data_IF_319459474794
#
_entry.id   IF_319459474794
#
_cell.length_a   1.000
_cell.length_b   1.000
_cell.length_c   1.000
_cell.angle_alpha   90.00
_cell.angle_beta   90.00
_cell.angle_gamma   90.00
#
_symmetry.space_group_name_H-M   'P 1'
#
loop_
_entity.id
_entity.type
_entity.pdbx_description
1 polymer ?
#
# COMPACT_ATOMS: atom_id res chain seq x y z
N UNK A 1 -20.00 -15.71 5.15
CA UNK A 1 -19.07 -16.78 5.07
C UNK A 1 -17.47 -16.22 4.82
N UNK A 2 -16.65 -17.34 5.67
CA UNK A 2 -15.21 -16.84 5.56
C UNK A 2 -14.90 -18.17 4.69
N UNK A 3 -14.16 -17.39 3.65
CA UNK A 3 -13.48 -17.88 2.81
C UNK A 3 -12.01 -17.91 3.40
N UNK A 4 -11.60 -19.14 4.07
CA UNK A 4 -10.66 -19.75 4.83
C UNK A 4 -9.86 -20.07 3.74
N UNK A 5 -8.70 -19.83 2.96
CA UNK A 5 -8.19 -20.72 2.30
C UNK A 5 -6.45 -21.57 3.29
N UNK A 6 -7.25 -21.68 4.07
CA UNK A 6 -6.04 -22.71 5.21
C UNK A 6 -6.79 -23.69 6.16
N UNK A 7 -6.61 -24.81 4.72
CA UNK A 7 -6.37 -26.09 6.14
C UNK A 7 -5.10 -26.16 5.98
N UNK A 8 -5.44 -26.98 7.21
CA UNK A 8 -3.78 -27.58 7.26
C UNK A 8 -2.96 -28.78 6.71
N UNK A 9 -3.19 -28.47 5.19
CA UNK A 9 -2.42 -28.92 4.29
C UNK A 9 -1.30 -28.94 4.21
N UNK A 10 -0.26 -29.54 3.68
CA UNK A 10 1.04 -29.30 3.17
C UNK A 10 1.21 -28.48 2.22
N UNK A 11 1.74 -27.62 2.39
CA UNK A 11 1.40 -26.18 1.04
C UNK A 11 2.28 -27.01 -0.39
N UNK A 12 1.68 -28.11 -0.60
CA UNK A 12 2.21 -28.61 -2.50
C UNK A 12 2.26 -27.57 -2.98
N UNK A 13 2.81 -26.98 -3.82
CA UNK A 13 2.99 -25.89 -4.11
C UNK A 13 2.58 -24.36 -4.14
N UNK A 14 2.83 -24.18 -2.71
CA UNK A 14 2.77 -23.05 -2.48
C UNK A 14 4.21 -22.59 -2.34
N UNK A 15 4.29 -20.84 -2.78
CA UNK A 15 6.17 -20.25 -2.45
C UNK A 15 6.63 -20.04 -0.51
N UNK A 16 7.55 -20.24 -1.03
CA UNK A 16 8.05 -20.06 0.78
C UNK A 16 7.65 -18.70 1.46
N UNK A 17 7.15 -18.07 0.45
CA UNK A 17 6.42 -16.65 1.51
C UNK A 17 5.00 -16.81 0.41
N UNK A 18 3.91 -16.27 1.28
CA UNK A 18 2.84 -16.61 0.24
C UNK A 18 1.70 -15.28 1.64
N UNK A 19 0.98 -14.95 0.91
CA UNK A 19 -0.13 -13.24 1.12
C UNK A 19 -1.24 -14.15 1.37
N UNK A 20 -1.68 -13.97 2.43
CA UNK A 20 -3.28 -14.36 2.81
C UNK A 20 -3.96 -13.05 3.07
N UNK A 21 -5.01 -13.02 2.13
CA UNK A 21 -5.71 -11.68 2.19
C UNK A 21 -7.03 -12.42 3.23
N UNK A 22 -7.69 -11.99 3.96
CA UNK A 22 -9.29 -12.25 4.90
C UNK A 22 -9.79 -11.27 4.79
N UNK A 23 -11.00 -11.29 3.91
CA UNK A 23 -11.81 -10.24 3.21
C UNK A 23 -13.12 -10.81 3.65
N UNK A 24 -13.98 -9.50 5.30
CA UNK A 24 -15.21 -10.52 5.79
C UNK A 24 -16.16 -9.02 4.79
N UNK A 25 -17.12 -9.88 3.85
CA UNK A 25 -18.03 -9.47 3.36
C UNK A 25 -19.80 -9.28 4.00
N UNK A 26 -20.12 -8.18 3.89
CA UNK A 26 -21.78 -8.11 4.59
C UNK A 26 -22.45 -9.37 3.82
N UNK A 27 -23.66 -9.01 4.03
CA UNK A 27 -24.95 -10.06 3.11
C UNK A 27 -25.62 -9.40 1.75
N UNK A 28 -24.99 -8.21 1.74
CA UNK A 28 -24.84 -7.81 -0.11
C UNK A 28 -23.62 -7.33 -0.63
N UNK A 29 -22.63 -7.74 -0.06
CA UNK A 29 -21.07 -8.20 -0.88
C UNK A 29 -20.31 -7.08 -0.60
N UNK A 30 -20.59 -6.32 0.18
CA UNK A 30 -20.11 -4.98 1.02
C UNK A 30 -18.69 -5.65 1.59
N UNK A 31 -17.85 -5.01 1.08
CA UNK A 31 -16.19 -5.44 2.01
C UNK A 31 -16.13 -4.39 3.72
N UNK A 32 -16.53 -5.09 4.75
CA UNK A 32 -16.76 -4.69 6.07
C UNK A 32 -15.44 -4.41 6.71
N UNK A 33 -14.38 -5.95 6.65
CA UNK A 33 -13.28 -5.62 6.95
C UNK A 33 -12.37 -6.67 6.30
N UNK A 34 -10.97 -6.16 6.21
CA UNK A 34 -9.90 -6.32 5.13
C UNK A 34 -8.45 -6.81 6.30
N UNK A 35 -7.91 -7.80 6.35
CA UNK A 35 -6.63 -8.03 6.82
C UNK A 35 -6.06 -8.74 5.58
N UNK A 36 -4.61 -8.67 5.72
CA UNK A 36 -3.86 -9.00 4.76
C UNK A 36 -2.28 -9.59 5.99
N UNK A 37 -2.15 -10.29 5.46
CA UNK A 37 -0.85 -11.27 6.32
C UNK A 37 0.03 -12.19 5.46
N UNK A 38 1.26 -12.12 5.88
CA UNK A 38 2.07 -12.89 4.95
C UNK A 38 2.11 -14.61 5.74
N UNK A 39 3.07 -15.17 5.42
CA UNK A 39 3.45 -16.55 6.03
C UNK A 39 4.41 -16.93 5.62
N UNK A 40 5.46 -17.72 6.09
CA UNK A 40 6.62 -18.38 5.42
C UNK A 40 6.17 -19.64 5.76
N UNK A 41 6.92 -20.80 4.75
CA UNK A 41 6.86 -22.36 5.19
C UNK A 41 7.74 -22.65 6.82
N UNK A 42 7.27 -23.43 7.48
CA UNK A 42 7.81 -24.17 8.80
C UNK A 42 8.78 -23.59 9.28
N UNK A 43 10.13 -22.50 8.80
CA UNK A 43 10.97 -21.83 9.32
C UNK A 43 10.63 -20.06 9.58
N UNK A 44 10.43 -19.25 10.19
CA UNK A 44 10.37 -17.98 9.94
C UNK A 44 11.56 -17.21 9.41
N UNK A 45 11.54 -17.68 8.01
CA UNK A 45 12.74 -17.87 7.11
C UNK A 45 12.13 -16.39 5.87
N UNK A 46 12.05 -15.78 5.92
CA UNK A 46 11.50 -14.71 5.14
C UNK A 46 12.61 -14.21 3.93
N UNK A 47 13.19 -14.32 4.32
CA UNK A 47 14.86 -14.17 3.56
C UNK A 47 14.32 -14.20 2.13
N UNK A 48 12.64 -15.09 1.73
CA UNK A 48 12.08 -15.35 0.28
C UNK A 48 11.48 -13.43 -0.23
N UNK A 49 11.26 -12.60 0.87
CA UNK A 49 10.66 -11.24 1.13
C UNK A 49 11.66 -10.40 0.37
N UNK A 50 13.28 -10.70 0.58
CA UNK A 50 14.78 -9.82 -0.05
C UNK A 50 14.36 -10.25 -1.55
N UNK A 51 14.11 -11.57 -2.33
CA UNK A 51 13.52 -11.98 -3.54
C UNK A 51 12.57 -11.53 -4.43
N UNK A 52 11.65 -10.91 -3.92
CA UNK A 52 10.47 -10.26 -4.54
C UNK A 52 10.82 -9.52 -5.41
N UNK A 53 10.00 -9.84 -6.54
CA UNK A 53 10.43 -9.12 -8.01
C UNK A 53 10.07 -7.83 -7.79
N UNK A 54 10.82 -6.59 -8.42
CA UNK A 54 10.35 -5.31 -7.93
C UNK A 54 8.71 -4.82 -8.36
N UNK A 55 8.16 -4.20 -7.75
CA UNK A 55 7.07 -3.38 -7.94
C UNK A 55 7.26 -2.22 -8.75
N UNK A 56 6.80 -1.66 -10.40
CA UNK A 56 6.49 -0.51 -10.39
C UNK A 56 5.23 -0.09 -10.23
N UNK A 57 5.07 1.24 -9.49
CA UNK A 57 3.90 1.67 -8.96
C UNK A 57 3.42 2.71 -9.93
N UNK A 58 2.63 2.58 -10.34
CA UNK A 58 1.44 3.96 -11.28
C UNK A 58 0.97 4.66 -10.04
N UNK A 59 1.32 6.10 -9.82
CA UNK A 59 0.59 7.01 -8.69
C UNK A 59 0.08 8.01 -9.79
N UNK A 60 -1.18 8.89 -9.28
CA UNK A 60 -1.93 9.53 -9.86
C UNK A 60 -2.43 10.18 -8.29
N UNK A 61 -2.37 11.38 -8.27
CA UNK A 61 -3.09 12.37 -7.44
C UNK A 61 -3.10 13.50 -7.54
N UNK A 62 -4.35 14.01 -6.49
CA UNK A 62 -5.08 15.50 -6.78
C UNK A 62 -4.69 15.94 -5.29
N UNK A 63 -4.11 17.17 -5.37
CA UNK A 63 -4.36 18.48 -4.45
C UNK A 63 -6.32 19.03 -4.00
N UNK A 64 -6.37 19.14 -3.39
CA UNK A 64 -7.54 19.94 -2.69
C UNK A 64 -7.52 20.70 -1.72
N UNK A 65 -7.55 22.17 -1.86
CA UNK A 65 -7.42 23.02 -0.63
C UNK A 65 -8.56 23.84 -0.04
N UNK A 66 -9.18 23.62 1.56
CA UNK A 66 -10.21 24.30 1.79
C UNK A 66 -9.95 24.46 3.33
N UNK A 67 -10.61 25.69 3.55
CA UNK A 67 -10.06 26.50 4.59
C UNK A 67 -8.84 26.44 5.61
N UNK A 68 -8.03 26.06 4.79
CA UNK A 68 -6.54 26.59 5.29
C UNK A 68 -5.55 25.09 5.41
N UNK A 69 -6.63 24.22 4.99
CA UNK A 69 -6.12 23.04 4.82
C UNK A 69 -6.27 22.16 3.19
N UNK A 70 -4.83 21.71 3.66
CA UNK A 70 -4.48 20.52 2.37
C UNK A 70 -5.10 19.13 2.52
N UNK A 71 -5.67 18.95 1.25
CA UNK A 71 -6.05 17.17 1.20
C UNK A 71 -4.88 16.75 -0.07
N UNK A 72 -4.46 15.82 -0.37
CA UNK A 72 -3.73 15.38 -1.42
C UNK A 72 -4.46 13.77 -1.05
N UNK A 73 -5.56 13.91 -2.55
CA UNK A 73 -6.14 12.36 -2.88
C UNK A 73 -5.18 11.46 -3.87
N UNK A 74 -4.54 10.28 -3.09
CA UNK A 74 -3.92 9.38 -4.05
C UNK A 74 -4.33 8.24 -4.34
N UNK A 75 -4.06 8.03 -5.87
CA UNK A 75 -4.20 6.63 -5.85
C UNK A 75 -2.99 5.90 -6.68
N UNK A 76 -2.99 4.53 -6.68
CA UNK A 76 -1.57 3.60 -6.41
C UNK A 76 -1.67 3.09 -6.75
N UNK A 77 -1.98 2.19 -8.10
CA UNK A 77 -2.13 1.22 -9.04
C UNK A 77 -0.83 0.19 -8.89
N UNK A 78 -0.46 -1.22 -8.63
CA UNK A 78 -0.04 -1.95 -9.10
C UNK A 78 -0.44 -2.25 -10.72
N UNK A 79 0.24 -2.24 -11.81
CA UNK A 79 -0.65 -2.73 -13.10
C UNK A 79 -0.79 -4.51 -12.74
N UNK A 80 -1.28 -4.83 -13.60
CA UNK A 80 -1.91 -5.85 -14.04
C UNK A 80 -0.18 -7.21 -14.67
N UNK A 81 0.16 -6.65 -14.91
CA UNK A 81 1.56 -6.82 -15.59
C UNK A 81 2.32 -7.26 -14.85
N UNK A 82 2.28 -6.70 -13.38
CA UNK A 82 3.46 -6.78 -12.57
C UNK A 82 3.67 -8.36 -12.30
N UNK A 83 4.85 -8.86 -11.74
CA UNK A 83 5.53 -10.14 -12.00
C UNK A 83 4.56 -10.76 -10.37
N UNK A 84 4.97 -9.42 -9.15
CA UNK A 84 4.51 -9.80 -7.94
C UNK A 84 3.53 -8.88 -7.14
N UNK A 85 4.14 -9.05 -5.85
CA UNK A 85 3.13 -8.14 -5.12
C UNK A 85 4.19 -6.69 -4.93
N UNK A 86 3.20 -5.88 -4.67
CA UNK A 86 3.99 -4.43 -4.06
C UNK A 86 3.81 -4.74 -2.09
N UNK A 87 4.62 -4.95 -1.69
CA UNK A 87 4.82 -5.49 0.00
C UNK A 87 4.99 -4.39 0.59
N UNK A 88 4.42 -3.99 1.60
CA UNK A 88 4.41 -2.88 2.56
C UNK A 88 5.20 -1.31 1.83
N UNK A 89 3.98 -0.97 0.48
CA UNK A 89 4.10 -0.08 0.39
C UNK A 89 4.15 0.99 1.20
N UNK A 90 5.54 1.79 1.35
CA UNK A 90 4.91 3.27 2.21
C UNK A 90 5.06 4.65 1.29
N UNK A 91 4.13 5.40 1.68
CA UNK A 91 3.74 6.46 0.94
C UNK A 91 3.99 7.92 1.74
N UNK A 92 4.70 8.88 1.27
CA UNK A 92 5.61 10.40 1.89
C UNK A 92 4.92 11.49 1.01
N UNK A 93 4.64 12.29 1.44
CA UNK A 93 4.17 13.58 0.84
C UNK A 93 5.52 14.92 1.37
N UNK A 94 6.03 14.91 0.43
CA UNK A 94 7.48 16.32 0.22
C UNK A 94 7.23 17.32 -0.47
N UNK A 95 7.61 18.14 0.02
CA UNK A 95 8.17 19.80 -0.93
C UNK A 95 9.03 19.36 -1.89
N UNK A 96 8.20 20.08 -3.02
CA UNK A 96 9.45 19.69 -4.00
C UNK A 96 10.42 20.50 -4.14
N UNK A 97 10.68 21.39 -3.33
CA UNK A 97 11.72 22.59 -3.47
C UNK A 97 12.92 21.76 -2.83
N UNK A 98 12.77 21.28 -1.60
CA UNK A 98 14.29 20.95 -0.48
C UNK A 98 13.63 19.49 -0.40
N UNK A 99 12.99 18.58 -0.76
CA UNK A 99 12.45 17.48 -0.19
C UNK A 99 12.22 16.91 0.89
N UNK A 100 11.95 18.06 1.89
CA UNK A 100 11.62 17.06 3.19
C UNK A 100 10.14 16.83 3.40
N UNK A 101 9.47 16.22 4.16
CA UNK A 101 8.76 15.81 4.41
C UNK A 101 7.82 16.84 5.17
N UNK A 102 6.43 16.38 4.59
CA UNK A 102 5.11 17.80 4.62
C UNK A 102 4.79 16.97 6.42
N UNK A 103 4.78 18.05 7.34
CA UNK A 103 4.91 17.27 8.51
C UNK A 103 4.41 18.18 9.40
N UNK A 104 3.48 17.94 10.54
CA UNK A 104 2.67 16.86 10.56
C UNK A 104 1.59 16.84 9.40
N UNK A 105 1.46 15.17 8.93
CA UNK A 105 0.26 15.34 8.24
C UNK A 105 -0.74 13.73 8.71
N UNK A 106 -2.01 13.69 8.40
CA UNK A 106 -2.84 12.82 8.61
C UNK A 106 -3.00 11.94 7.39
N UNK A 107 -2.59 10.58 7.45
CA UNK A 107 -2.99 9.25 6.38
C UNK A 107 -4.08 8.52 6.90
N UNK A 108 -5.13 8.03 6.22
CA UNK A 108 -5.90 6.98 6.55
C UNK A 108 -4.99 5.68 6.42
N UNK A 109 -3.94 5.57 5.39
CA UNK A 109 -3.29 4.40 5.60
C UNK A 109 -1.54 4.41 5.34
N UNK A 110 -1.14 3.20 5.57
CA UNK A 110 0.63 3.58 5.23
C UNK A 110 0.85 1.93 5.09
N UNK A 111 1.88 1.41 4.98
CA UNK A 111 2.55 0.24 4.63
C UNK A 111 1.25 -0.94 4.09
N UNK A 112 0.55 -0.51 3.29
CA UNK A 112 -0.23 -1.28 2.78
C UNK A 112 0.36 -2.73 1.70
N UNK A 113 -0.28 -3.18 1.07
CA UNK A 113 0.43 -4.24 0.02
C UNK A 113 -0.60 -4.68 -1.02
N UNK A 114 -0.22 -4.41 -2.43
CA UNK A 114 -0.48 -4.15 -3.72
C UNK A 114 -0.76 -5.91 -4.49
N UNK A 115 -2.32 -6.42 -4.56
CA UNK A 115 -1.62 -7.38 -5.75
C UNK A 115 -1.72 -7.03 -6.43
N UNK A 116 -1.50 -7.49 -8.12
CA UNK A 116 -1.64 -7.75 -9.45
C UNK A 116 -2.89 -6.77 -9.95
N UNK A 117 -3.03 -5.96 -10.35
CA UNK A 117 -4.18 -5.07 -10.87
C UNK A 117 -4.99 -4.47 -9.64
N UNK A 118 -4.37 -4.19 -8.59
CA UNK A 118 -5.17 -3.29 -7.46
C UNK A 118 -4.74 -1.82 -7.68
N UNK A 119 -5.62 -1.24 -6.96
CA UNK A 119 -5.28 0.16 -6.73
C UNK A 119 -5.54 0.59 -5.03
N UNK A 120 -4.67 0.79 -4.50
CA UNK A 120 -5.19 1.44 -3.24
C UNK A 120 -5.16 3.76 -3.31
N UNK A 121 -6.26 3.82 -2.87
CA UNK A 121 -6.85 4.98 -2.70
C UNK A 121 -6.68 5.82 -0.89
N UNK A 122 -5.49 6.92 -1.07
CA UNK A 122 -5.33 7.65 -0.08
C UNK A 122 -5.37 8.84 -0.17
N UNK A 123 -5.72 9.45 1.40
CA UNK A 123 -5.71 10.54 1.77
C UNK A 123 -4.83 11.04 3.09
N UNK A 124 -4.10 11.93 2.50
CA UNK A 124 -3.37 13.02 3.14
C UNK A 124 -3.82 13.95 2.71
N UNK A 125 -3.99 14.74 4.59
CA UNK A 125 -4.61 15.49 5.17
C UNK A 125 -3.10 16.56 6.20
N UNK A 126 -3.01 17.69 5.72
CA UNK A 126 -2.05 18.38 6.52
C UNK A 126 -2.43 19.94 6.48
N UNK A 127 -1.38 20.94 6.92
CA UNK A 127 -1.91 22.48 7.46
C UNK A 127 -1.52 22.94 5.91
N UNK A 128 -1.66 23.49 4.96
CA UNK A 128 -1.65 24.32 3.87
C UNK A 128 -0.46 24.80 3.87
N UNK A 129 -0.35 25.99 4.97
CA UNK A 129 1.06 26.21 5.12
C UNK A 129 2.27 25.83 5.23
N UNK A 130 2.08 24.68 5.51
CA UNK A 130 3.05 23.69 5.20
C UNK A 130 4.20 23.51 4.13
N UNK A 131 3.50 23.96 3.31
CA UNK A 131 3.79 23.98 1.51
C UNK A 131 4.69 25.04 0.95
N UNK A 132 4.30 26.07 1.86
CA UNK A 132 4.96 27.97 2.04
C UNK A 132 4.87 28.10 0.25
N UNK A 133 3.62 27.86 -0.23
CA UNK A 133 3.76 28.16 -1.90
C UNK A 133 4.12 27.01 -2.95
N UNK A 134 4.81 25.66 -1.97
CA UNK A 134 5.34 24.95 -3.25
C UNK A 134 4.39 23.72 -3.65
N UNK A 135 4.69 23.74 -4.61
CA UNK A 135 4.52 22.00 -4.84
C UNK A 135 4.47 21.23 -4.29
N UNK A 136 3.89 19.76 -3.77
CA UNK A 136 4.04 18.53 -3.46
C UNK A 136 4.59 17.51 -4.27
N UNK A 137 5.06 16.52 -3.88
CA UNK A 137 5.95 15.24 -4.69
C UNK A 137 5.21 14.11 -3.58
N UNK A 138 4.59 12.97 -4.22
CA UNK A 138 4.22 11.70 -3.73
C UNK A 138 5.57 10.85 -3.81
N UNK A 139 6.15 10.29 -2.83
CA UNK A 139 7.48 9.50 -2.89
C UNK A 139 6.64 8.10 -2.18
N UNK A 140 6.31 7.28 -3.08
CA UNK A 140 5.74 5.72 -2.66
C UNK A 140 6.92 4.82 -3.38
N UNK A 141 7.60 3.78 -1.95
CA UNK A 141 8.25 3.07 -1.89
C UNK A 141 7.69 1.67 -1.57
N UNK A 142 7.79 0.62 -2.46
CA UNK A 142 7.01 -0.54 -1.89
C UNK A 142 8.68 -1.33 -1.48
N UNK A 143 8.82 -2.12 -0.18
CA UNK A 143 9.66 -2.92 0.19
C UNK A 143 10.49 -3.27 -0.77
N UNK A 144 9.44 -4.25 -1.47
CA UNK A 144 11.29 -4.99 -2.44
C UNK A 144 11.42 -4.16 -3.61
N UNK A 145 11.79 -2.43 -3.75
CA UNK A 145 11.96 -1.73 -4.81
C UNK A 145 13.83 -0.94 -3.56
N UNK A 146 13.63 -2.04 -2.93
CA UNK A 146 15.30 -1.17 -1.79
C UNK A 146 16.36 -2.22 -2.10
#
# INVERSE_FOLDING_TARGET
SFDVLGGTQPSEGLSDVHFIRLTLKDKSGKIVSENNYWRGNDRLDFTALNTLPKAELKTSSKLIRKNGEAEIQAAITLPKSAKGVAFAVHVQAVCTSDGERILPALMNDNYFTLMPGETKNLSITFDENLLQGDKYKLVVTPYNNK
#
